data_IF_354820227903
#
_entry.id   IF_354820227903
#
_cell.length_a   1.000
_cell.length_b   1.000
_cell.length_c   1.000
_cell.angle_alpha   90.00
_cell.angle_beta   90.00
_cell.angle_gamma   90.00
#
_symmetry.space_group_name_H-M   'P 1'
#
loop_
_entity.id
_entity.type
_entity.pdbx_description
1 polymer ?
#
# COMPACT_ATOMS: atom_id res chain seq x y z
N UNK A 1 -61.35 10.94 30.70
CA UNK A 1 -60.41 11.09 29.76
C UNK A 1 -59.34 11.48 30.18
N UNK A 2 -59.14 12.31 31.23
CA UNK A 2 -57.42 12.65 31.24
C UNK A 2 -56.32 11.40 31.69
N UNK A 3 -56.96 10.51 32.51
CA UNK A 3 -55.80 9.37 33.17
C UNK A 3 -55.42 8.66 32.12
N UNK A 4 -55.91 8.29 30.78
CA UNK A 4 -55.80 7.03 29.87
C UNK A 4 -55.02 7.63 29.24
N UNK A 5 -54.64 9.23 28.73
CA UNK A 5 -53.72 9.64 27.69
C UNK A 5 -52.45 9.90 28.57
N UNK A 6 -52.31 9.84 30.10
CA UNK A 6 -51.72 9.81 30.78
C UNK A 6 -50.53 8.55 30.76
N UNK A 7 -51.11 7.68 30.86
CA UNK A 7 -50.54 6.36 30.67
C UNK A 7 -49.77 5.68 29.29
N UNK A 8 -50.71 5.90 27.89
CA UNK A 8 -50.03 5.77 27.01
C UNK A 8 -48.71 6.66 26.53
N UNK A 9 -48.68 8.01 26.76
CA UNK A 9 -47.52 8.90 27.05
C UNK A 9 -46.65 8.57 27.78
N UNK A 10 -46.69 7.83 28.62
CA UNK A 10 -45.45 7.65 30.01
C UNK A 10 -44.97 6.08 29.40
N UNK A 11 -45.95 4.88 28.70
CA UNK A 11 -45.38 3.86 27.52
C UNK A 11 -44.60 4.79 26.18
N UNK A 12 -44.92 5.68 25.57
CA UNK A 12 -44.44 6.22 24.66
C UNK A 12 -42.85 6.50 25.13
N UNK A 13 -42.72 6.84 25.82
CA UNK A 13 -41.45 7.73 26.71
C UNK A 13 -40.75 6.67 27.04
N UNK A 14 -40.94 5.59 27.79
CA UNK A 14 -40.59 4.71 27.78
C UNK A 14 -39.99 3.41 26.98
N UNK A 15 -40.98 3.40 25.75
CA UNK A 15 -40.25 2.57 24.20
C UNK A 15 -39.25 3.55 23.36
N UNK A 16 -39.32 4.76 23.56
CA UNK A 16 -38.55 5.93 23.67
C UNK A 16 -37.28 5.42 23.68
N UNK A 17 -37.16 5.49 25.07
CA UNK A 17 -36.00 5.24 26.11
C UNK A 17 -35.67 4.18 25.72
N UNK A 18 -36.10 2.90 25.88
CA UNK A 18 -35.34 2.00 24.91
C UNK A 18 -35.14 1.87 23.77
N UNK A 19 -35.30 1.79 23.13
CA UNK A 19 -34.72 2.61 21.66
C UNK A 19 -33.66 2.97 21.64
N UNK A 20 -33.30 3.95 22.40
CA UNK A 20 -32.53 5.37 22.91
C UNK A 20 -31.44 4.41 23.50
N UNK A 21 -31.56 3.60 24.45
CA UNK A 21 -30.53 2.68 25.24
C UNK A 21 -30.10 1.81 24.41
N UNK A 22 -30.86 1.08 23.51
CA UNK A 22 -30.14 0.27 22.48
C UNK A 22 -29.81 0.14 21.02
N UNK A 23 -29.54 1.71 21.03
CA UNK A 23 -28.35 2.62 19.76
C UNK A 23 -27.28 2.02 20.44
N UNK A 24 -26.85 0.88 20.05
CA UNK A 24 -25.66 0.54 20.71
C UNK A 24 -24.98 0.87 19.01
N UNK A 25 -23.92 2.21 19.19
CA UNK A 25 -23.25 2.56 18.22
C UNK A 25 -22.47 1.15 17.07
N UNK A 26 -23.15 0.53 16.52
CA UNK A 26 -22.43 -0.67 15.39
C UNK A 26 -20.97 -0.19 14.90
N UNK A 27 -20.31 -0.60 16.04
CA UNK A 27 -19.24 -0.16 15.10
C UNK A 27 -18.81 -1.39 14.32
N UNK A 28 -19.60 -1.08 12.97
CA UNK A 28 -18.87 -1.69 11.91
C UNK A 28 -17.46 -1.42 11.53
N UNK A 29 -16.73 -2.73 11.87
CA UNK A 29 -15.49 -3.05 11.76
C UNK A 29 -14.59 -2.65 12.99
N UNK A 30 -13.01 -3.01 12.84
CA UNK A 30 -11.90 -2.69 13.57
C UNK A 30 -11.72 -1.60 13.97
N UNK A 31 -12.44 -0.28 13.12
CA UNK A 31 -12.04 1.16 12.78
C UNK A 31 -11.98 2.39 14.18
N UNK A 32 -12.15 1.43 15.29
CA UNK A 32 -11.74 2.52 16.76
C UNK A 32 -11.18 1.83 17.61
N UNK A 33 -10.07 0.84 17.39
CA UNK A 33 -9.75 0.03 18.76
C UNK A 33 -8.23 0.28 19.00
N UNK A 34 -8.46 0.42 20.32
CA UNK A 34 -7.35 1.46 20.71
C UNK A 34 -6.20 0.19 20.06
N UNK A 35 -4.87 0.79 19.76
CA UNK A 35 -3.47 -0.02 19.31
C UNK A 35 -2.67 -0.41 20.85
N UNK A 36 -2.55 -1.49 21.70
CA UNK A 36 -1.99 -1.92 22.62
C UNK A 36 -0.30 -1.31 22.33
N UNK A 37 0.09 -0.81 23.28
CA UNK A 37 1.49 -0.49 23.84
C UNK A 37 1.81 0.80 23.10
N UNK A 38 1.10 1.50 22.24
CA UNK A 38 1.56 2.53 21.69
C UNK A 38 2.13 3.59 22.64
N UNK A 39 2.68 4.91 22.31
CA UNK A 39 2.89 5.76 23.34
C UNK A 39 1.49 6.73 23.37
N UNK A 40 1.34 7.35 24.57
CA UNK A 40 0.27 8.31 24.26
C UNK A 40 0.90 9.24 25.20
N UNK A 41 -0.04 10.97 24.51
CA UNK A 41 0.08 12.23 25.03
C UNK A 41 -1.02 12.14 26.07
N UNK A 42 -0.64 13.48 27.49
CA UNK A 42 -1.64 13.35 28.48
C UNK A 42 -2.98 13.34 28.20
N UNK A 43 -3.58 13.69 26.91
CA UNK A 43 -4.63 13.75 26.61
C UNK A 43 -5.27 12.45 25.99
N UNK A 44 -4.56 11.50 26.13
CA UNK A 44 -4.82 10.63 25.26
C UNK A 44 -4.85 9.71 24.13
N UNK A 45 -4.28 10.53 23.39
CA UNK A 45 -3.78 10.53 21.58
C UNK A 45 -3.07 10.24 21.78
N UNK A 46 -2.37 9.34 20.28
CA UNK A 46 -1.27 8.25 20.42
C UNK A 46 0.09 9.59 19.64
N UNK A 47 0.88 9.51 20.66
CA UNK A 47 2.22 10.24 20.44
C UNK A 47 3.10 9.89 19.63
N UNK A 48 2.79 10.69 18.18
CA UNK A 48 3.32 9.96 16.91
C UNK A 48 4.90 10.33 16.59
N UNK A 49 5.39 11.73 17.56
CA UNK A 49 7.11 11.82 18.38
C UNK A 49 7.61 11.37 18.90
N UNK A 50 6.77 10.60 19.81
CA UNK A 50 7.43 9.58 20.66
C UNK A 50 8.75 8.53 19.82
N UNK A 51 10.11 8.47 20.73
CA UNK A 51 11.20 7.74 19.99
C UNK A 51 10.76 6.39 19.42
N UNK A 52 11.36 6.03 18.16
CA UNK A 52 11.01 4.28 17.43
C UNK A 52 11.47 3.76 18.10
N UNK A 53 10.26 2.49 18.40
CA UNK A 53 10.37 1.32 19.23
C UNK A 53 11.90 0.62 18.37
N UNK A 54 12.45 -0.36 19.88
CA UNK A 54 13.46 -1.03 19.16
C UNK A 54 12.84 -2.39 19.24
N UNK A 55 13.52 -3.39 19.16
CA UNK A 55 13.05 -4.70 19.55
C UNK A 55 14.67 -5.27 19.92
N UNK A 56 14.29 -6.71 20.69
CA UNK A 56 15.06 -7.18 22.03
C UNK A 56 16.73 -6.65 21.57
N UNK A 57 17.00 -6.42 20.11
CA UNK A 57 18.05 -6.62 19.50
C UNK A 57 18.77 -5.48 19.82
N UNK A 58 18.08 -4.48 19.77
CA UNK A 58 18.12 -2.97 19.68
C UNK A 58 18.08 -2.68 18.36
N UNK A 59 17.83 -3.33 17.13
CA UNK A 59 16.73 -2.70 15.84
C UNK A 59 15.53 -1.90 15.99
N UNK A 60 15.35 -0.30 14.83
CA UNK A 60 14.18 -0.22 14.88
C UNK A 60 13.03 -1.44 14.74
N UNK A 61 12.22 -1.38 15.29
CA UNK A 61 10.97 -2.13 14.16
C UNK A 61 10.39 -0.99 13.17
N UNK A 62 10.26 -2.13 12.12
CA UNK A 62 9.19 -1.12 11.18
C UNK A 62 7.66 -1.99 11.16
N UNK A 63 7.33 -2.79 12.02
CA UNK A 63 6.10 -3.04 12.47
C UNK A 63 5.39 -2.06 12.11
N UNK A 64 4.36 -2.63 11.99
CA UNK A 64 2.85 -1.27 12.02
C UNK A 64 1.83 -1.04 11.15
N UNK A 65 0.75 -0.49 11.45
CA UNK A 65 -0.32 -0.05 10.07
C UNK A 65 0.22 1.59 9.62
N UNK A 66 0.49 1.46 8.33
CA UNK A 66 1.49 2.68 8.28
C UNK A 66 0.39 2.87 6.93
N UNK A 67 0.29 3.94 6.06
CA UNK A 67 0.23 5.08 4.77
C UNK A 67 1.15 5.85 4.57
N UNK A 68 1.26 6.16 3.25
CA UNK A 68 2.17 6.84 2.48
C UNK A 68 1.97 8.07 2.83
N UNK A 69 2.52 9.48 2.72
CA UNK A 69 1.91 11.01 2.62
C UNK A 69 1.06 11.62 1.62
N UNK A 70 1.38 10.82 0.21
CA UNK A 70 0.33 10.68 -0.89
C UNK A 70 -1.31 10.89 -0.13
N UNK A 71 -1.77 11.55 -0.65
CA UNK A 71 -3.09 11.55 -0.86
C UNK A 71 -3.96 11.52 -2.03
N UNK A 72 -3.81 11.21 -3.20
CA UNK A 72 -4.52 10.41 -4.48
C UNK A 72 -3.01 9.88 -5.08
N UNK A 73 -3.72 8.75 -5.53
CA UNK A 73 -2.49 8.14 -6.56
C UNK A 73 -1.69 9.00 -7.35
N UNK A 74 -0.61 9.10 -6.71
CA UNK A 74 0.23 10.02 -7.73
C UNK A 74 1.31 9.03 -8.52
N UNK A 75 2.11 10.43 -9.40
CA UNK A 75 3.33 10.02 -9.80
C UNK A 75 4.64 10.10 -9.10
N UNK A 76 5.31 8.56 -9.11
CA UNK A 76 6.43 8.67 -7.96
C UNK A 76 7.60 9.58 -7.92
N UNK A 77 7.28 10.71 -9.03
CA UNK A 77 8.09 11.50 -9.38
C UNK A 77 8.10 12.46 -8.14
N UNK A 78 7.06 12.36 -7.36
CA UNK A 78 7.08 13.88 -6.19
C UNK A 78 7.76 13.36 -5.25
N UNK A 79 8.87 11.97 -5.41
CA UNK A 79 9.71 12.10 -4.39
C UNK A 79 10.80 12.19 -4.92
N UNK A 80 11.17 12.50 -6.09
CA UNK A 80 12.63 13.02 -6.56
C UNK A 80 13.06 14.40 -5.96
N UNK A 81 14.54 14.60 -6.02
CA UNK A 81 14.75 16.11 -5.35
C UNK A 81 14.48 16.86 -6.36
N UNK A 82 14.22 18.47 -6.31
CA UNK A 82 13.53 19.65 -7.22
C UNK A 82 14.38 19.70 -8.05
N UNK A 83 14.50 19.52 -9.05
CA UNK A 83 15.23 19.43 -10.53
C UNK A 83 15.34 18.41 -10.58
N UNK A 84 15.53 17.01 -10.48
CA UNK A 84 15.84 16.20 -11.41
C UNK A 84 14.57 15.47 -12.11
N UNK A 85 14.88 14.86 -13.16
CA UNK A 85 14.06 14.38 -13.91
C UNK A 85 14.36 12.57 -14.37
N UNK A 86 13.31 12.51 -14.66
CA UNK A 86 13.60 10.97 -14.95
C UNK A 86 14.36 10.22 -16.00
N UNK A 87 15.47 9.70 -15.70
CA UNK A 87 16.37 9.54 -17.21
C UNK A 87 15.91 8.09 -17.87
N UNK A 88 15.21 8.60 -18.81
CA UNK A 88 14.06 7.75 -19.68
C UNK A 88 14.83 7.14 -20.96
N UNK A 89 15.26 5.93 -21.38
CA UNK A 89 15.71 5.56 -22.74
C UNK A 89 14.60 6.00 -23.86
N UNK A 90 15.07 6.26 -25.31
CA UNK A 90 14.38 7.16 -26.30
C UNK A 90 12.71 6.15 -26.21
N UNK A 91 13.09 5.32 -26.04
CA UNK A 91 11.39 4.32 -25.92
C UNK A 91 10.56 4.70 -25.24
N UNK A 92 11.39 4.16 -23.99
CA UNK A 92 10.92 4.38 -23.01
C UNK A 92 9.76 5.73 -22.53
N UNK A 93 10.38 6.85 -22.84
CA UNK A 93 10.26 7.97 -23.19
C UNK A 93 8.64 8.28 -23.77
N UNK A 94 9.10 7.71 -25.18
CA UNK A 94 8.26 7.85 -26.05
C UNK A 94 7.01 6.98 -25.81
N UNK A 95 6.97 5.43 -24.81
CA UNK A 95 5.92 5.06 -24.46
C UNK A 95 5.25 5.69 -23.13
N UNK A 96 5.69 6.30 -22.73
CA UNK A 96 5.21 6.99 -21.06
C UNK A 96 4.29 8.29 -22.30
N UNK A 97 4.87 8.61 -22.67
CA UNK A 97 4.01 10.08 -23.50
C UNK A 97 2.92 9.48 -23.93
N UNK A 98 2.79 8.24 -24.84
CA UNK A 98 1.71 7.45 -24.98
C UNK A 98 0.59 7.35 -24.22
N UNK A 99 1.06 6.78 -23.02
CA UNK A 99 0.33 6.30 -22.03
C UNK A 99 -0.55 7.77 -21.42
N UNK A 100 0.27 8.75 -21.23
CA UNK A 100 0.08 9.93 -20.59
C UNK A 100 -1.32 10.88 -21.41
N UNK A 101 -1.03 10.49 -22.55
CA UNK A 101 -2.09 10.95 -23.94
C UNK A 101 -3.27 10.32 -24.45
N UNK A 102 -3.04 8.91 -24.03
CA UNK A 102 -4.28 8.15 -23.76
C UNK A 102 -4.95 8.32 -22.44
N UNK A 103 -4.88 9.08 -21.18
CA UNK A 103 -4.82 8.88 -19.78
C UNK A 103 -4.66 7.71 -19.04
N UNK A 104 -3.57 6.73 -19.49
CA UNK A 104 -2.83 5.38 -18.69
C UNK A 104 -4.14 4.44 -18.94
N UNK A 105 -5.16 4.97 -20.08
CA UNK A 105 -6.39 3.60 -19.74
C UNK A 105 -6.09 2.33 -19.67
N UNK A 106 -4.90 1.78 -20.20
CA UNK A 106 -4.79 0.33 -20.20
C UNK A 106 -3.57 -0.13 -18.60
N UNK A 107 -3.81 1.22 -17.38
CA UNK A 107 -3.83 0.64 -16.24
C UNK A 107 -3.39 -0.62 -15.70
N UNK A 108 -2.89 -1.64 -15.39
CA UNK A 108 -3.07 -3.02 -14.76
C UNK A 108 -4.04 -2.78 -13.43
N UNK A 109 -3.64 -1.61 -12.76
CA UNK A 109 -4.50 -1.32 -11.63
C UNK A 109 -6.22 -1.18 -11.83
N UNK A 110 -6.03 -0.58 -13.13
CA UNK A 110 -7.65 -0.47 -13.62
C UNK A 110 -8.49 -1.78 -13.74
N UNK A 111 -7.95 -2.96 -13.61
CA UNK A 111 -8.32 -4.44 -13.77
C UNK A 111 -7.99 -4.84 -12.72
N UNK A 112 -8.12 -4.14 -10.99
CA UNK A 112 -7.63 -4.96 -9.98
C UNK A 112 -6.61 -5.92 -10.00
N UNK A 113 -5.42 -5.23 -10.50
CA UNK A 113 -4.31 -5.79 -10.89
C UNK A 113 -2.95 -5.21 -9.84
N UNK A 114 -2.41 -6.24 -8.92
CA UNK A 114 -1.58 -5.17 -8.10
C UNK A 114 -0.37 -4.21 -9.02
N UNK A 115 0.21 -3.44 -8.29
CA UNK A 115 0.59 -2.62 -8.85
C UNK A 115 2.19 -3.25 -8.73
N UNK A 116 2.37 -4.06 -7.95
CA UNK A 116 3.97 -4.14 -7.64
C UNK A 116 4.57 -3.41 -6.81
N UNK A 117 5.96 -3.42 -7.07
CA UNK A 117 7.01 -2.01 -6.12
C UNK A 117 7.60 -1.48 -6.70
N UNK A 118 8.02 -0.19 -6.94
CA UNK A 118 7.71 0.84 -5.79
C UNK A 118 6.08 1.14 -5.67
N UNK A 119 5.54 1.21 -6.63
CA UNK A 119 4.29 1.58 -6.75
C UNK A 119 3.15 1.33 -5.64
N UNK A 120 3.29 0.33 -4.82
CA UNK A 120 2.25 -0.02 -4.12
C UNK A 120 2.75 0.72 -2.73
N UNK A 121 3.80 1.20 -2.60
CA UNK A 121 4.72 1.89 -1.25
C UNK A 121 4.07 3.64 -1.49
N UNK A 122 3.63 4.20 -2.82
CA UNK A 122 3.24 5.29 -3.08
C UNK A 122 1.47 5.11 -3.32
N UNK A 123 0.56 4.45 -3.76
CA UNK A 123 -0.49 4.32 -3.15
C UNK A 123 -1.27 5.01 -1.99
N UNK A 124 -2.56 5.70 -1.91
CA UNK A 124 -2.59 6.11 -0.32
C UNK A 124 -3.30 5.34 0.17
N UNK A 125 -3.66 4.08 0.05
CA UNK A 125 -4.00 2.99 0.82
C UNK A 125 -2.82 2.50 1.98
N UNK A 126 -4.01 2.44 3.36
CA UNK A 126 -3.18 1.29 4.44
C UNK A 126 -2.70 0.46 3.84
N UNK A 127 -1.15 -0.22 4.20
CA UNK A 127 -1.05 -1.59 4.69
C UNK A 127 -0.02 -2.05 5.96
N UNK A 128 -0.22 -2.74 5.96
CA UNK A 128 0.51 -3.48 7.60
C UNK A 128 1.65 -4.33 7.59
N UNK A 129 2.74 -4.30 8.09
CA UNK A 129 4.11 -4.64 8.19
C UNK A 129 3.96 -5.81 9.12
N UNK A 130 4.01 -6.32 9.15
CA UNK A 130 4.17 -7.92 9.98
C UNK A 130 6.11 -8.32 9.83
N UNK A 131 6.41 -8.05 11.30
CA UNK A 131 7.92 -8.53 11.47
C UNK A 131 7.84 -10.63 12.05
N UNK A 132 8.55 -10.90 11.18
CA UNK A 132 8.95 -12.67 11.96
C UNK A 132 10.19 -13.08 12.04
N UNK A 133 10.54 -14.26 12.64
CA UNK A 133 12.11 -14.57 12.52
C UNK A 133 12.57 -15.06 11.33
N UNK A 134 12.87 -14.95 10.58
CA UNK A 134 13.13 -14.74 8.83
C UNK A 134 12.23 -14.07 7.75
N UNK A 135 11.32 -13.37 7.98
CA UNK A 135 10.38 -13.28 7.15
C UNK A 135 9.76 -11.70 7.48
N UNK A 136 9.95 -10.83 6.38
CA UNK A 136 9.09 -9.62 7.17
C UNK A 136 7.86 -9.99 6.03
N UNK A 137 6.85 -9.51 6.25
CA UNK A 137 5.17 -9.86 5.44
C UNK A 137 4.69 -8.37 5.51
N UNK A 138 4.89 -7.58 4.39
CA UNK A 138 3.56 -6.46 4.13
C UNK A 138 2.11 -6.72 2.89
N UNK A 139 0.70 -6.60 4.54
CA UNK A 139 -0.46 -6.87 3.84
C UNK A 139 -1.07 -5.33 2.87
N UNK A 140 -0.84 -5.80 1.53
CA UNK A 140 -1.95 -4.19 1.40
C UNK A 140 -3.15 -4.39 1.57
N UNK A 141 -3.76 -3.39 1.71
CA UNK A 141 -5.33 -2.67 1.92
C UNK A 141 -5.83 -2.70 0.70
N UNK A 142 -4.99 -2.12 -0.31
CA UNK A 142 -5.52 -1.96 -2.04
C UNK A 142 -5.32 -3.31 -2.26
N UNK A 143 -5.96 -3.84 -3.10
CA UNK A 143 -6.19 -5.25 -4.21
C UNK A 143 -6.23 -6.52 -3.56
N UNK A 144 -6.03 -6.29 -2.24
CA UNK A 144 -5.47 -7.71 -0.97
C UNK A 144 -4.59 -8.52 -1.67
N UNK A 145 -3.13 -7.27 -1.57
CA UNK A 145 -1.89 -7.94 -2.24
C UNK A 145 -1.45 -8.51 -0.66
N UNK A 146 0.12 -9.34 -0.60
CA UNK A 146 0.69 -9.00 0.01
C UNK A 146 2.46 -9.58 -0.44
N UNK A 147 3.14 -8.84 0.36
CA UNK A 147 4.89 -8.97 0.21
C UNK A 147 5.43 -9.54 0.97
N UNK A 148 6.37 -10.74 0.61
CA UNK A 148 6.82 -11.58 1.13
C UNK A 148 8.52 -10.87 0.94
N UNK A 149 9.29 -10.51 2.21
CA UNK A 149 10.84 -10.00 2.18
C UNK A 149 11.39 -11.09 3.20
N UNK A 150 12.08 -12.05 2.74
CA UNK A 150 13.28 -12.66 3.20
C UNK A 150 14.07 -12.33 4.10
N UNK A 151 14.60 -12.74 5.28
CA UNK A 151 16.03 -11.98 6.01
C UNK A 151 16.15 -13.13 6.82
N UNK A 152 16.19 -14.32 6.23
CA UNK A 152 16.89 -15.45 6.46
C UNK A 152 18.10 -15.86 5.94
N UNK A 153 18.60 -14.99 5.43
CA UNK A 153 20.34 -14.56 4.36
C UNK A 153 20.35 -15.38 3.17
N UNK A 154 18.69 -16.02 2.54
CA UNK A 154 18.74 -16.34 1.62
C UNK A 154 19.26 -15.28 0.42
N UNK A 155 19.55 -15.33 -0.79
CA UNK A 155 19.67 -14.33 -2.20
C UNK A 155 18.53 -14.33 -2.95
N UNK A 156 18.87 -13.67 -3.81
CA UNK A 156 17.32 -13.52 -4.81
C UNK A 156 17.42 -14.16 -5.88
N UNK A 157 17.11 -14.74 -6.31
CA UNK A 157 17.08 -15.80 -7.46
C UNK A 157 17.62 -15.30 -8.77
N UNK A 158 18.46 -16.53 -9.40
CA UNK A 158 19.63 -15.71 -10.02
C UNK A 158 18.18 -15.94 -11.58
N UNK A 159 16.99 -16.75 -11.73
CA UNK A 159 16.49 -16.69 -12.70
C UNK A 159 15.23 -17.18 -12.47
N UNK A 160 14.28 -15.91 -11.83
CA UNK A 160 12.81 -16.24 -11.60
C UNK A 160 11.66 -16.34 -12.23
N UNK A 161 10.91 -17.10 -11.94
CA UNK A 161 9.38 -16.52 -13.08
C UNK A 161 9.10 -15.25 -12.44
N UNK A 162 8.43 -13.72 -13.40
CA UNK A 162 8.39 -12.80 -13.14
C UNK A 162 7.23 -12.79 -12.30
N UNK A 163 7.19 -12.01 -11.69
CA UNK A 163 5.70 -11.18 -10.49
C UNK A 163 5.68 -10.09 -10.54
N UNK A 164 4.60 -9.68 -10.02
CA UNK A 164 4.31 -8.12 -10.28
C UNK A 164 5.05 -7.65 -8.87
N UNK A 165 5.29 -8.45 -7.99
CA UNK A 165 5.92 -7.68 -6.99
C UNK A 165 7.52 -8.12 -6.53
N UNK A 166 7.96 -8.94 -7.93
CA UNK A 166 9.00 -9.65 -7.88
C UNK A 166 9.60 -10.61 -6.92
N UNK A 167 10.47 -10.48 -6.29
CA UNK A 167 11.27 -11.31 -5.10
C UNK A 167 12.01 -10.43 -4.82
N UNK A 168 11.78 -10.99 -3.45
CA UNK A 168 12.73 -9.27 -2.10
C UNK A 168 13.16 -10.32 -0.98
N UNK A 169 14.54 -9.78 -0.58
CA UNK A 169 15.29 -10.10 0.27
C UNK A 169 15.25 -8.90 1.22
N UNK A 170 15.40 -9.36 2.63
CA UNK A 170 15.61 -7.61 3.50
C UNK A 170 16.99 -7.81 4.46
N UNK A 171 17.54 -6.58 5.07
CA UNK A 171 18.57 -6.99 5.96
C UNK A 171 18.73 -5.88 7.07
N UNK A 172 19.16 -5.34 7.97
CA UNK A 172 19.56 -4.43 9.04
C UNK A 172 20.38 -3.92 8.68
N UNK A 173 20.78 -3.28 8.44
CA UNK A 173 22.30 -2.05 8.11
C UNK A 173 22.47 -1.29 8.72
N UNK A 174 22.55 -0.96 10.31
CA UNK A 174 22.40 -0.23 11.37
C UNK A 174 21.03 -0.07 11.68
N UNK A 175 20.75 1.36 11.64
CA UNK A 175 19.28 1.57 11.95
C UNK A 175 18.40 1.69 10.80
N UNK A 176 18.60 1.00 9.46
CA UNK A 176 18.01 0.92 8.30
C UNK A 176 17.96 -0.48 7.69
N UNK A 177 16.55 -0.64 7.64
CA UNK A 177 15.94 -2.41 6.97
C UNK A 177 15.86 -2.04 5.34
N UNK A 178 17.12 -2.93 4.83
CA UNK A 178 17.42 -2.70 3.50
C UNK A 178 16.84 -3.72 2.89
N UNK A 179 16.09 -3.70 1.71
CA UNK A 179 15.05 -4.66 1.17
C UNK A 179 15.84 -4.44 -0.47
N UNK A 180 16.20 -5.29 -1.16
CA UNK A 180 16.49 -5.64 -2.36
C UNK A 180 15.46 -6.20 -3.51
N UNK A 181 14.62 -6.18 -4.28
CA UNK A 181 14.04 -7.26 -5.08
C UNK A 181 14.40 -7.21 -6.91
N UNK A 182 14.09 -7.98 -7.31
CA UNK A 182 13.96 -7.95 -8.44
C UNK A 182 13.24 -9.70 -9.09
N UNK A 183 13.25 -9.89 -10.59
CA UNK A 183 12.39 -10.81 -10.99
C UNK A 183 11.10 -10.94 -11.28
N UNK A 184 10.89 -8.92 -11.83
CA UNK A 184 9.58 -8.31 -12.20
C UNK A 184 9.44 -8.78 -13.52
N UNK A 185 7.72 -8.72 -13.76
CA UNK A 185 6.86 -9.10 -15.01
C UNK A 185 7.02 -7.74 -15.87
N UNK A 186 7.26 -7.38 -16.89
CA UNK A 186 7.32 -6.56 -17.90
C UNK A 186 5.88 -6.12 -18.00
N UNK A 187 4.57 -6.49 -17.43
CA UNK A 187 3.56 -5.29 -16.70
C UNK A 187 3.27 -4.22 -15.87
N UNK A 188 4.54 -4.71 -14.96
CA UNK A 188 4.85 -3.56 -14.25
C UNK A 188 5.19 -2.14 -14.53
N UNK A 189 3.65 -1.12 -13.94
CA UNK A 189 4.31 0.48 -14.14
C UNK A 189 4.69 1.01 -12.80
N UNK A 190 5.36 1.77 -12.91
CA UNK A 190 6.08 2.44 -11.74
C UNK A 190 5.32 3.09 -10.74
N UNK A 191 4.14 4.00 -11.66
CA UNK A 191 3.07 4.77 -10.94
C UNK A 191 1.77 4.97 -11.86
N UNK A 192 0.63 5.69 -11.66
CA UNK A 192 -0.33 5.98 -12.41
C UNK A 192 -0.12 6.58 -13.55
N UNK A 193 0.67 7.61 -13.80
CA UNK A 193 1.04 8.37 -14.96
C UNK A 193 1.83 7.01 -15.94
N UNK A 194 1.93 5.87 -15.70
CA UNK A 194 2.49 5.34 -16.72
C UNK A 194 3.67 4.54 -16.94
N UNK A 195 4.74 5.32 -16.38
CA UNK A 195 6.02 5.07 -16.28
C UNK A 195 6.47 3.80 -16.26
N UNK A 196 7.28 3.32 -17.04
CA UNK A 196 7.42 1.61 -17.60
C UNK A 196 8.51 1.06 -16.63
N UNK A 197 8.21 0.27 -16.46
CA UNK A 197 9.37 -1.05 -16.34
C UNK A 197 9.48 -2.41 -16.48
N UNK A 198 10.52 -3.03 -16.77
CA UNK A 198 10.68 -4.51 -17.23
C UNK A 198 11.16 -5.57 -16.57
N UNK A 199 11.18 -6.39 -17.08
CA UNK A 199 11.93 -7.68 -16.22
C UNK A 199 13.65 -7.33 -15.98
N UNK A 200 14.33 -6.39 -16.42
CA UNK A 200 15.68 -5.75 -15.83
C UNK A 200 15.46 -4.99 -14.37
N UNK A 201 14.10 -4.37 -14.13
CA UNK A 201 13.92 -3.75 -12.73
C UNK A 201 14.85 -4.74 -11.71
N UNK A 202 15.53 -3.48 -11.08
CA UNK A 202 16.03 -3.95 -10.07
C UNK A 202 15.67 -2.55 -8.93
N UNK A 203 14.78 -3.11 -7.69
CA UNK A 203 14.24 -1.77 -6.53
C UNK A 203 15.39 -2.24 -5.57
N UNK A 204 15.90 -1.16 -5.05
CA UNK A 204 16.31 -1.01 -3.33
C UNK A 204 15.75 -0.06 -2.86
N UNK A 205 15.18 -0.40 -1.28
CA UNK A 205 14.22 -0.04 -0.26
C UNK A 205 15.29 0.33 1.07
N UNK A 206 15.21 1.35 1.47
CA UNK A 206 16.04 1.68 2.79
C UNK A 206 15.11 2.22 3.52
N UNK A 207 14.37 1.33 4.54
CA UNK A 207 13.47 1.69 5.24
C UNK A 207 13.85 1.89 6.72
N UNK A 208 13.77 3.72 6.77
CA UNK A 208 14.16 4.07 8.25
C UNK A 208 13.15 4.70 9.47
N UNK A 209 13.01 4.01 10.37
CA UNK A 209 12.21 4.09 11.22
C UNK A 209 12.87 5.67 11.93
N UNK A 210 12.31 7.21 11.73
CA UNK A 210 12.54 8.32 12.28
C UNK A 210 12.46 8.03 13.88
N UNK A 211 11.23 8.10 14.34
CA UNK A 211 10.37 7.86 15.60
C UNK A 211 9.58 7.04 15.91
N UNK A 212 7.98 7.06 16.33
CA UNK A 212 6.81 6.43 16.44
C UNK A 212 6.56 5.94 15.58
N UNK A 213 6.19 7.43 14.82
CA UNK A 213 5.02 8.03 13.77
C UNK A 213 5.36 7.76 12.40
N UNK A 214 6.23 7.59 11.80
CA UNK A 214 6.98 8.15 10.82
C UNK A 214 8.12 6.86 10.25
N UNK A 215 8.07 6.87 9.24
CA UNK A 215 9.42 5.94 8.52
C UNK A 215 9.81 6.74 7.17
N UNK A 216 10.58 7.06 7.05
CA UNK A 216 11.23 7.65 5.71
C UNK A 216 11.87 6.25 4.88
N UNK A 217 11.33 6.24 3.41
CA UNK A 217 11.39 5.10 2.56
C UNK A 217 13.08 6.35 1.15
N UNK A 218 14.10 5.64 1.45
CA UNK A 218 14.52 6.27 0.18
C UNK A 218 14.60 4.88 -0.65
N UNK A 219 14.14 4.94 -2.31
CA UNK A 219 13.93 3.57 -3.19
C UNK A 219 14.90 4.55 -4.34
N UNK A 220 15.88 3.36 -4.94
CA UNK A 220 16.77 3.51 -6.19
C UNK A 220 16.07 2.36 -6.62
N UNK A 221 15.73 3.28 -7.99
CA UNK A 221 15.11 2.59 -9.40
C UNK A 221 16.27 1.99 -10.47
N UNK A 222 16.54 0.99 -10.67
CA UNK A 222 17.66 0.47 -11.43
C UNK A 222 17.03 -0.29 -12.54
N UNK A 223 16.97 0.09 -13.61
CA UNK A 223 16.37 -0.61 -14.93
C UNK A 223 16.88 0.29 -16.03
N UNK A 224 18.70 -1.18 -16.49
CA UNK A 224 19.19 -0.52 -17.48
C UNK A 224 18.61 -0.65 -18.81
N UNK A 225 17.74 -1.18 -19.12
CA UNK A 225 17.03 -1.30 -20.28
C UNK A 225 15.58 -0.13 -20.49
N UNK A 226 14.99 0.24 -19.34
CA UNK A 226 14.30 1.47 -19.82
C UNK A 226 14.74 2.83 -19.44
N UNK A 227 15.83 2.59 -18.35
CA UNK A 227 16.50 4.41 -18.25
C UNK A 227 17.75 4.04 -18.27
N UNK A 228 18.50 5.18 -18.56
CA UNK A 228 20.30 5.47 -18.97
C UNK A 228 20.93 5.29 -17.60
N UNK A 229 20.56 5.43 -16.92
CA UNK A 229 21.06 5.03 -15.38
C UNK A 229 19.95 5.32 -14.00
N UNK A 230 20.23 4.63 -13.26
CA UNK A 230 19.96 4.11 -11.96
C UNK A 230 19.09 5.82 -11.10
N UNK A 231 17.92 6.37 -10.91
CA UNK A 231 17.55 7.20 -10.29
C UNK A 231 17.02 6.53 -8.96
N UNK A 232 16.96 7.65 -7.90
CA UNK A 232 15.96 7.79 -6.49
C UNK A 232 14.67 8.62 -6.59
N UNK A 233 13.65 7.93 -5.64
CA UNK A 233 12.78 9.08 -5.18
C UNK A 233 12.50 8.89 -3.28
N UNK A 234 12.21 9.27 -2.87
CA UNK A 234 11.75 9.24 -1.20
C UNK A 234 10.31 8.94 -1.02
N UNK A 235 9.58 8.51 0.13
CA UNK A 235 8.72 8.60 0.10
C UNK A 235 8.18 8.39 2.01
N UNK A 236 7.82 8.68 2.31
CA UNK A 236 7.07 9.04 4.00
C UNK A 236 6.34 7.98 4.16
N UNK A 237 6.17 7.19 5.24
CA UNK A 237 4.76 6.36 6.08
C UNK A 237 4.62 7.61 7.00
N UNK A 238 3.50 7.32 7.18
CA UNK A 238 2.42 7.77 8.59
C UNK A 238 1.92 6.57 9.26
N UNK A 239 2.12 6.62 10.30
CA UNK A 239 1.46 5.35 11.14
C UNK A 239 0.10 5.87 11.30
N UNK A 240 -1.04 4.73 11.57
CA UNK A 240 -1.93 5.01 11.48
C UNK A 240 -2.35 4.49 13.16
N UNK A 241 -2.87 4.75 14.10
CA UNK A 241 -2.95 4.66 15.31
C UNK A 241 -4.71 3.84 15.51
N UNK A 242 -4.80 2.74 16.23
CA UNK A 242 -6.15 2.71 16.84
C UNK A 242 -6.91 2.17 15.56
N UNK A 243 -6.52 1.60 14.72
CA UNK A 243 -7.67 1.19 13.64
C UNK A 243 -6.56 -0.38 13.33
N UNK A 244 -6.97 -0.86 12.38
CA UNK A 244 -6.68 -1.87 11.41
C UNK A 244 -6.33 -2.00 9.93
N UNK A 245 -5.82 -2.61 9.08
CA UNK A 245 -6.21 -2.68 7.51
C UNK A 245 -7.79 -3.85 7.74
N UNK A 246 -8.48 -2.79 6.17
CA UNK A 246 -10.00 -3.58 6.50
C UNK A 246 -9.83 -4.21 5.08
N UNK A 247 -11.23 -4.98 5.08
CA UNK A 247 -11.53 -5.85 3.33
C UNK A 247 -11.58 -4.58 2.10
N UNK A 248 -10.84 -4.78 1.37
CA UNK A 248 -11.16 -3.91 0.27
C UNK A 248 -11.35 -5.09 -0.84
N UNK A 249 -12.53 -4.89 -1.78
CA UNK A 249 -12.73 -5.53 -3.12
C UNK A 249 -12.60 -4.72 -3.71
N UNK A 250 -11.49 -4.39 -4.59
CA UNK A 250 -11.17 -3.73 -5.62
C UNK A 250 -12.77 -3.96 -6.83
N UNK A 251 -12.99 -5.06 -7.17
CA UNK A 251 -14.40 -6.03 -7.91
C UNK A 251 -15.31 -5.36 -7.61
N UNK A 252 -15.80 -5.29 -5.99
CA UNK A 252 -16.63 -4.72 -5.79
C UNK A 252 -17.60 -3.59 -6.33
N UNK A 253 -18.92 -3.74 -6.83
CA UNK A 253 -19.44 -2.00 -7.09
C UNK A 253 -18.76 -1.74 -8.47
N UNK A 254 -17.76 -2.14 -8.91
CA UNK A 254 -16.84 -1.71 -10.21
C UNK A 254 -17.83 -2.15 -11.54
N UNK A 255 -18.82 -1.23 -11.89
CA UNK A 255 -19.28 -1.43 -13.09
C UNK A 255 -18.85 -1.49 -13.83
N UNK A 256 -17.29 -1.09 -14.12
CA UNK A 256 -16.33 -1.33 -15.74
C UNK A 256 -15.87 -2.95 -15.85
N UNK A 257 -15.66 -3.78 -15.00
CA UNK A 257 -15.60 -4.93 -14.83
C UNK A 257 -16.33 -5.80 -15.74
N UNK A 258 -17.90 -5.19 -15.41
CA UNK A 258 -18.93 -6.06 -16.05
C UNK A 258 -18.92 -5.38 -17.49
N UNK A 259 -18.69 -4.39 -17.73
CA UNK A 259 -18.57 -3.71 -19.25
C UNK A 259 -17.68 -4.55 -20.22
N UNK A 260 -16.79 -4.93 -20.02
CA UNK A 260 -15.51 -5.86 -20.96
C UNK A 260 -16.35 -7.35 -20.46
N UNK A 261 -17.46 -7.66 -21.06
CA UNK A 261 -17.35 -9.16 -21.74
C UNK A 261 -17.02 -9.28 -22.66
N UNK A 262 -15.98 -10.60 -23.08
CA UNK A 262 -15.86 -10.87 -24.20
C UNK A 262 -15.75 -10.19 -25.36
N UNK A 263 -14.70 -9.12 -25.14
CA UNK A 263 -14.35 -8.76 -26.52
C UNK A 263 -12.93 -9.14 -26.55
N UNK A 264 -13.22 -10.30 -26.98
CA UNK A 264 -12.06 -10.92 -28.05
C UNK A 264 -13.12 -10.62 -29.33
N UNK A 265 -11.99 -10.38 -30.66
CA UNK A 265 -12.11 -10.04 -31.54
C UNK A 265 -12.68 -11.37 -31.93
N UNK A 266 -13.79 -11.15 -32.81
CA UNK A 266 -14.21 -12.40 -33.54
C UNK A 266 -13.01 -13.19 -34.22
N UNK A 267 -12.76 -14.69 -34.10
CA UNK A 267 -11.67 -15.18 -34.31
C UNK A 267 -10.42 -15.45 -33.72
N UNK A 268 -10.83 -15.13 -32.59
CA UNK A 268 -8.95 -15.05 -31.57
C UNK A 268 -9.89 -16.74 -31.29
N UNK A 269 -8.30 -17.15 -31.52
CA UNK A 269 -8.07 -18.63 -30.67
C UNK A 269 -8.57 -18.78 -28.95
N UNK A 270 -9.72 -19.53 -28.80
CA UNK A 270 -10.02 -19.84 -27.41
C UNK A 270 -8.62 -20.45 -26.83
N UNK A 271 -7.35 -19.83 -26.17
CA UNK A 271 -6.97 -20.72 -25.60
C UNK A 271 -7.18 -22.10 -24.38
N UNK A 272 -6.64 -23.05 -24.90
CA UNK A 272 -7.47 -24.15 -23.87
C UNK A 272 -6.06 -23.80 -22.47
N UNK A 273 -7.18 -23.52 -21.25
CA UNK A 273 -6.85 -23.79 -20.14
C UNK A 273 -5.72 -24.86 -19.93
#
# INVERSE_FOLDING_TARGET
MKYVASAFMRKMLLVAALVLLGAEISAGQWLKVPTPGIPRTPDGRADLNAPAPRTADGKPTIAGLWRPTARLIENITRGMKPGETVPFQPWAEALFKTRVANNAKDDPTSNCIVGGVPRSDFVPYPFKIIETPGLVTILYEAVHSFRQIFTDGRKLPQDPNPAWFGYSVGRWEGDAFVVESSGFNDNVWLDNAGRPAGEALRVTERFRRIDFGHIDIDITIDDPKTYTRPWNVTERLLYIPDTDIIEYMCTENNRYFRIVPDAAPPGAPVGKR
#
